data_IF_126788963786
#
_entry.id   IF_126788963786
#
_cell.length_a   1.000
_cell.length_b   1.000
_cell.length_c   1.000
_cell.angle_alpha   90.00
_cell.angle_beta   90.00
_cell.angle_gamma   90.00
#
_symmetry.space_group_name_H-M   'P 1'
#
loop_
_entity.id
_entity.type
_entity.pdbx_description
1 polymer ?
#
# COMPACT_ATOMS: atom_id res chain seq x y z
N UNK A 1 5.31 -4.73 9.35
CA UNK A 1 4.27 -3.05 9.43
C UNK A 1 3.62 -3.29 10.34
N UNK A 2 3.72 -2.46 11.35
CA UNK A 2 2.46 -2.00 12.38
C UNK A 2 1.59 -1.92 12.14
N UNK A 3 0.35 -2.14 12.13
CA UNK A 3 -0.99 -1.86 12.09
C UNK A 3 -2.18 -1.94 13.58
N UNK A 4 -3.39 -1.64 13.45
CA UNK A 4 -3.83 -1.32 14.66
C UNK A 4 -3.82 -3.13 15.62
N UNK A 5 -4.06 -4.09 14.45
CA UNK A 5 -4.01 -5.41 15.25
C UNK A 5 -3.42 -6.20 15.86
N UNK A 6 -1.64 -5.60 15.19
CA UNK A 6 -0.58 -6.15 15.44
C UNK A 6 0.52 -5.82 14.05
N UNK A 7 1.68 -6.44 14.44
CA UNK A 7 2.82 -6.30 13.10
C UNK A 7 2.39 -7.61 12.35
N UNK A 8 2.46 -6.77 11.16
CA UNK A 8 2.22 -7.76 9.78
C UNK A 8 3.33 -7.76 9.27
N UNK A 9 4.30 -9.43 9.29
CA UNK A 9 5.53 -9.75 8.86
C UNK A 9 5.25 -9.82 7.33
N UNK A 10 6.31 -8.89 6.93
CA UNK A 10 6.26 -9.08 4.99
C UNK A 10 6.94 -10.13 4.64
N UNK A 11 8.01 -10.92 5.86
CA UNK A 11 8.68 -12.31 5.21
C UNK A 11 7.91 -13.11 5.07
N UNK A 12 7.18 -13.57 6.28
CA UNK A 12 6.16 -14.96 6.73
C UNK A 12 4.59 -14.43 6.08
N UNK A 13 4.09 -13.34 5.67
CA UNK A 13 2.92 -12.59 5.57
C UNK A 13 2.07 -13.44 5.77
N UNK A 14 1.93 -13.25 7.48
CA UNK A 14 1.28 -13.56 8.77
C UNK A 14 1.72 -11.95 9.85
N UNK A 15 0.47 -11.76 10.41
CA UNK A 15 -0.53 -11.24 11.68
C UNK A 15 0.75 -11.43 12.63
N UNK A 16 1.41 -10.72 13.19
CA UNK A 16 1.83 -11.65 14.65
C UNK A 16 1.16 -9.96 15.60
N UNK A 17 2.18 -10.67 16.79
CA UNK A 17 1.29 -9.70 18.08
C UNK A 17 2.28 -8.77 18.16
N UNK A 18 1.67 -7.88 18.88
CA UNK A 18 3.03 -6.65 19.49
C UNK A 18 4.03 -7.47 20.87
N UNK A 19 4.88 -7.19 20.31
CA UNK A 19 6.63 -7.87 21.20
C UNK A 19 7.24 -6.28 21.53
N UNK A 20 7.75 -6.63 22.74
CA UNK A 20 8.80 -5.39 23.21
C UNK A 20 9.92 -5.64 21.95
N UNK A 21 10.20 -6.65 21.57
CA UNK A 21 11.65 -7.10 20.71
C UNK A 21 11.14 -5.84 19.47
N UNK A 22 10.22 -5.23 18.96
CA UNK A 22 10.01 -4.03 18.02
C UNK A 22 10.39 -3.07 18.70
N UNK A 23 10.37 -1.97 17.73
CA UNK A 23 11.12 -0.55 18.49
C UNK A 23 10.10 -0.19 17.24
N UNK A 24 8.20 0.40 17.76
CA UNK A 24 7.40 0.95 17.17
C UNK A 24 7.66 2.46 17.32
N UNK A 25 7.81 3.15 16.56
CA UNK A 25 7.76 4.97 16.61
C UNK A 25 5.80 4.96 16.35
N UNK A 26 5.44 4.59 15.12
CA UNK A 26 4.36 4.73 14.62
C UNK A 26 3.29 3.89 14.14
N UNK A 27 2.44 3.89 13.75
CA UNK A 27 1.36 2.20 13.71
C UNK A 27 0.60 2.88 12.17
N UNK A 28 0.11 2.33 11.25
CA UNK A 28 -1.17 2.04 10.53
C UNK A 28 -2.07 2.19 11.56
N UNK A 29 -3.57 2.95 11.22
CA UNK A 29 -4.52 2.91 12.24
C UNK A 29 -6.06 2.28 11.70
N UNK A 30 -5.78 1.56 10.32
CA UNK A 30 -6.56 0.69 10.08
C UNK A 30 -5.85 -1.02 10.17
N UNK A 31 -6.90 -2.02 10.70
CA UNK A 31 -6.67 -3.55 11.24
C UNK A 31 -6.01 -4.23 9.60
N UNK A 32 -4.99 -5.00 9.82
CA UNK A 32 -4.84 -6.17 8.89
C UNK A 32 -6.07 -7.12 9.15
N UNK A 33 -6.58 -6.96 7.79
CA UNK A 33 -7.67 -8.19 7.49
C UNK A 33 -7.19 -9.19 6.08
N UNK A 34 -6.94 -10.34 6.57
CA UNK A 34 -6.47 -11.56 5.13
C UNK A 34 -7.29 -11.65 4.53
N UNK A 35 -8.58 -11.45 4.95
CA UNK A 35 -9.53 -11.55 3.61
C UNK A 35 -10.18 -9.98 2.82
N UNK A 36 -9.70 -8.94 3.14
CA UNK A 36 -9.54 -7.90 2.17
C UNK A 36 -9.54 -7.93 0.57
N UNK A 37 -10.68 -7.40 -0.11
CA UNK A 37 -10.46 -7.57 -1.44
C UNK A 37 -9.85 -6.07 -1.80
N UNK A 38 -9.57 -6.07 -3.13
CA UNK A 38 -9.60 -4.78 -3.66
C UNK A 38 -10.86 -4.03 -3.64
N UNK A 39 -11.14 -2.51 -3.86
CA UNK A 39 -12.06 -1.91 -3.51
C UNK A 39 -12.61 -1.51 -4.95
N UNK A 40 -13.82 -2.67 -4.90
CA UNK A 40 -15.06 -2.43 -6.28
C UNK A 40 -16.21 -1.37 -5.35
N UNK A 41 -16.24 -0.57 -5.90
CA UNK A 41 -17.99 0.23 -5.69
C UNK A 41 -18.84 0.01 -6.71
N UNK A 42 -19.73 -0.43 -6.81
CA UNK A 42 -21.44 -0.53 -7.64
C UNK A 42 -20.63 -0.82 -8.96
N UNK A 43 -19.90 -1.01 -8.86
CA UNK A 43 -19.57 -1.85 -10.71
C UNK A 43 -19.34 -0.52 -11.50
N UNK A 44 -19.32 0.11 -10.73
CA UNK A 44 -18.12 1.79 -11.52
C UNK A 44 -17.00 2.01 -11.07
N UNK A 45 -16.62 1.27 -10.26
CA UNK A 45 -15.17 1.70 -9.89
C UNK A 45 -14.72 0.41 -9.63
N UNK A 46 -13.31 -0.25 -9.91
CA UNK A 46 -12.63 -1.63 -9.82
C UNK A 46 -11.31 -0.47 -9.72
N UNK A 47 -10.77 -0.86 -8.82
CA UNK A 47 -9.08 -0.48 -8.40
C UNK A 47 -8.04 -0.76 -9.18
N UNK A 48 -8.13 -1.99 -9.82
CA UNK A 48 -7.03 -2.25 -10.65
C UNK A 48 -7.15 -1.56 -11.93
N UNK A 49 -8.16 -1.64 -12.54
CA UNK A 49 -8.73 -0.72 -13.83
C UNK A 49 -8.37 0.52 -13.52
N UNK A 50 -8.42 1.55 -12.78
CA UNK A 50 -8.34 2.51 -12.18
C UNK A 50 -6.53 2.83 -12.56
N UNK A 51 -6.24 2.28 -11.37
CA UNK A 51 -4.81 2.52 -11.52
C UNK A 51 -3.73 2.18 -12.90
N UNK A 52 -4.59 0.75 -13.47
CA UNK A 52 -4.49 0.60 -15.35
C UNK A 52 -4.42 2.31 -15.92
N UNK A 53 -5.44 2.75 -15.69
CA UNK A 53 -6.17 3.72 -17.01
C UNK A 53 -4.87 4.90 -16.35
N UNK A 54 -4.50 4.92 -15.19
CA UNK A 54 -3.48 6.50 -14.16
C UNK A 54 -2.58 5.98 -15.61
N UNK A 55 -2.11 4.70 -15.35
CA UNK A 55 -1.19 4.02 -15.90
C UNK A 55 -0.81 4.07 -17.39
N UNK A 56 -1.89 4.58 -18.39
CA UNK A 56 -2.59 4.75 -19.78
C UNK A 56 -2.17 2.88 -19.64
N UNK A 57 -2.09 2.33 -19.38
CA UNK A 57 -2.36 0.85 -19.28
C UNK A 57 -1.08 0.00 -19.30
N UNK A 58 0.59 1.13 -19.09
CA UNK A 58 1.75 0.75 -19.03
C UNK A 58 1.83 0.05 -17.75
N UNK A 59 2.42 -1.68 -17.89
CA UNK A 59 2.32 -2.52 -16.67
C UNK A 59 3.32 -2.58 -16.06
N UNK A 60 4.82 -1.64 -16.65
CA UNK A 60 5.72 -0.81 -15.66
C UNK A 60 6.09 0.04 -14.74
N UNK A 61 4.65 0.87 -15.22
CA UNK A 61 3.82 2.10 -14.26
C UNK A 61 3.17 1.70 -13.48
N UNK A 62 2.72 0.91 -13.19
CA UNK A 62 1.70 0.39 -12.66
C UNK A 62 2.11 -0.86 -11.53
N UNK A 63 3.31 -1.63 -11.72
CA UNK A 63 4.23 -1.77 -10.94
C UNK A 63 4.83 -1.05 -10.30
N UNK A 64 5.20 -0.02 -10.71
CA UNK A 64 6.00 1.41 -10.08
C UNK A 64 4.85 1.93 -9.34
N UNK A 65 3.31 2.27 -8.95
CA UNK A 65 2.49 2.52 -8.23
C UNK A 65 2.48 1.74 -7.48
N UNK A 66 2.47 0.32 -7.31
CA UNK A 66 2.41 -0.39 -6.50
C UNK A 66 3.30 -0.40 -5.37
N UNK A 67 4.53 -0.28 -5.93
CA UNK A 67 5.64 0.22 -5.06
C UNK A 67 5.99 1.18 -4.44
N UNK A 68 4.96 2.32 -4.86
CA UNK A 68 4.96 3.38 -4.26
C UNK A 68 3.72 3.31 -3.13
N UNK A 69 2.91 2.68 -3.52
CA UNK A 69 1.73 2.91 -2.67
C UNK A 69 2.53 2.16 -1.30
N UNK A 70 3.20 0.79 -1.28
CA UNK A 70 3.45 -0.05 -0.96
C UNK A 70 4.22 0.40 0.43
N UNK A 71 5.76 1.38 -0.57
CA UNK A 71 6.30 2.22 0.36
C UNK A 71 5.48 3.36 1.11
N UNK A 72 4.61 3.97 0.85
CA UNK A 72 3.57 4.93 1.70
C UNK A 72 3.04 4.50 3.02
N UNK A 73 2.54 3.07 2.75
CA UNK A 73 1.98 2.03 4.08
C UNK A 73 3.33 1.43 5.26
N UNK A 74 4.19 2.05 4.57
CA UNK A 74 5.52 1.63 5.55
C UNK A 74 6.47 2.41 6.87
N UNK A 75 5.69 3.14 7.77
CA UNK A 75 5.90 4.32 8.64
C UNK A 75 7.01 4.24 9.14
N UNK A 76 7.47 3.19 9.38
CA UNK A 76 8.87 2.70 10.49
C UNK A 76 10.31 2.11 9.34
N UNK A 77 9.75 2.16 8.11
CA UNK A 77 10.78 2.52 7.23
C UNK A 77 10.82 3.02 6.16
N UNK A 78 11.61 4.61 5.76
CA UNK A 78 11.79 5.43 4.82
C UNK A 78 13.09 5.24 4.14
N UNK A 79 13.05 5.30 3.04
CA UNK A 79 14.17 4.73 2.00
C UNK A 79 14.53 6.25 1.39
N UNK A 80 13.89 7.13 1.64
CA UNK A 80 14.31 8.52 1.56
C UNK A 80 14.07 8.82 -0.13
N UNK A 81 13.09 8.06 -0.10
CA UNK A 81 12.67 8.70 -1.60
C UNK A 81 11.47 9.23 -1.92
N UNK A 82 11.45 10.34 -2.64
CA UNK A 82 9.96 11.14 -3.44
C UNK A 82 9.97 10.40 -4.66
N UNK A 83 8.12 10.49 -4.60
CA UNK A 83 7.92 10.32 -6.24
C UNK A 83 6.98 11.32 -6.04
N UNK A 84 7.02 11.89 -7.45
CA UNK A 84 6.37 12.54 -8.48
C UNK A 84 5.54 12.46 -9.57
N UNK A 85 4.27 12.70 -9.38
CA UNK A 85 3.25 12.01 -10.13
C UNK A 85 3.52 13.47 -11.01
N UNK A 86 3.56 13.78 -12.71
CA UNK A 86 3.97 14.48 -13.81
C UNK A 86 2.90 14.74 -15.26
N UNK A 87 2.20 15.32 -15.28
CA UNK A 87 1.55 15.28 -15.99
C UNK A 87 0.62 16.55 -16.68
N UNK A 88 0.22 16.58 -17.90
CA UNK A 88 -0.29 18.16 -18.60
C UNK A 88 -1.64 17.96 -18.30
N UNK A 89 -1.94 17.53 -17.36
CA UNK A 89 -3.58 18.09 -16.66
C UNK A 89 -4.77 17.60 -17.15
N UNK A 90 -4.53 16.50 -18.44
CA UNK A 90 -6.05 15.22 -19.43
C UNK A 90 -6.12 14.72 -18.89
N UNK A 91 -6.30 13.80 -17.69
CA UNK A 91 -6.87 12.19 -17.48
C UNK A 91 -8.35 12.33 -17.14
#
# INVERSE_FOLDING_TARGET
>A
IPVANGVYNIKTHKLEEFSPNFVITSKIQTEYNPCARKPILDGWFDFDRWLEALAVNDKEVVALLWQVINEAINPNRTRKKMVLMVGDGNN
#
